data_IF_024931414489
#
_entry.id   IF_024931414489
#
_cell.length_a   1.000
_cell.length_b   1.000
_cell.length_c   1.000
_cell.angle_alpha   90.00
_cell.angle_beta   90.00
_cell.angle_gamma   90.00
#
_symmetry.space_group_name_H-M   'P 1'
#
loop_
_entity.id
_entity.type
_entity.pdbx_description
1 polymer ?
#
# COMPACT_ATOMS: atom_id res chain seq x y z
N UNK A 1 3.85 56.66 -82.00
CA UNK A 1 5.47 56.92 -81.44
C UNK A 1 5.89 56.22 -80.25
N UNK A 2 6.51 54.82 -80.99
CA UNK A 2 8.03 54.68 -80.62
C UNK A 2 8.52 55.39 -79.42
N UNK A 3 9.55 54.33 -78.79
CA UNK A 3 9.70 53.04 -78.42
C UNK A 3 10.50 52.83 -77.36
N UNK A 4 10.94 51.56 -76.78
CA UNK A 4 11.97 50.58 -76.52
C UNK A 4 12.73 51.40 -75.12
N UNK A 5 13.57 50.84 -74.13
CA UNK A 5 13.79 49.05 -74.00
C UNK A 5 13.91 49.51 -72.36
N UNK A 6 14.18 48.19 -71.49
CA UNK A 6 15.13 47.88 -70.92
C UNK A 6 16.13 48.10 -70.32
N UNK A 7 17.19 47.83 -68.92
CA UNK A 7 17.48 46.86 -68.41
C UNK A 7 18.66 47.15 -67.02
N UNK A 8 18.49 46.23 -66.36
CA UNK A 8 18.80 46.02 -64.95
C UNK A 8 19.67 46.63 -64.58
N UNK A 9 20.15 46.96 -63.44
CA UNK A 9 21.53 46.26 -62.36
C UNK A 9 21.04 46.78 -61.13
N UNK A 10 21.17 46.03 -60.18
CA UNK A 10 21.25 45.57 -58.75
C UNK A 10 22.28 45.88 -58.05
N UNK A 11 22.43 46.56 -56.79
CA UNK A 11 23.27 46.44 -55.93
C UNK A 11 22.96 47.17 -54.64
N UNK A 12 22.54 46.32 -54.07
CA UNK A 12 22.26 46.23 -52.40
C UNK A 12 23.63 46.37 -51.90
N UNK A 13 23.32 47.71 -50.76
CA UNK A 13 24.78 47.75 -50.21
C UNK A 13 23.96 47.50 -48.55
N UNK A 14 24.54 45.87 -47.93
CA UNK A 14 23.98 45.67 -46.71
C UNK A 14 24.60 46.48 -45.79
N UNK A 15 23.36 46.82 -45.00
CA UNK A 15 23.70 46.66 -43.20
C UNK A 15 23.16 45.95 -42.45
N UNK A 16 24.49 45.24 -41.87
CA UNK A 16 24.74 44.23 -40.94
C UNK A 16 23.87 44.57 -39.87
N UNK A 17 22.62 44.50 -39.95
CA UNK A 17 21.71 44.47 -38.19
C UNK A 17 21.97 43.61 -37.46
N UNK A 18 22.80 43.22 -36.48
CA UNK A 18 22.98 42.65 -35.21
C UNK A 18 22.10 42.04 -34.62
N UNK A 19 20.92 42.00 -35.17
CA UNK A 19 19.47 40.94 -34.10
C UNK A 19 20.33 40.57 -32.77
N UNK A 20 20.50 41.09 -31.41
CA UNK A 20 21.36 40.55 -30.43
C UNK A 20 19.41 39.61 -30.07
N UNK A 21 19.47 38.34 -30.10
CA UNK A 21 18.32 38.26 -29.75
C UNK A 21 19.12 37.59 -27.87
N UNK A 22 17.82 38.54 -27.26
CA UNK A 22 18.07 38.29 -26.00
C UNK A 22 17.42 37.19 -25.81
N UNK A 23 18.15 36.13 -25.47
CA UNK A 23 17.38 34.71 -24.80
C UNK A 23 17.25 34.70 -23.13
N UNK A 24 16.16 35.53 -23.45
CA UNK A 24 15.64 35.12 -22.06
C UNK A 24 16.21 33.86 -21.46
N UNK A 25 17.01 34.05 -20.17
CA UNK A 25 17.44 32.51 -19.35
C UNK A 25 15.91 32.46 -18.90
N UNK A 26 15.23 31.57 -19.43
CA UNK A 26 14.75 30.37 -18.34
C UNK A 26 15.41 29.92 -17.54
N UNK A 27 15.67 30.60 -16.13
CA UNK A 27 16.21 30.19 -14.97
C UNK A 27 15.13 29.03 -14.99
N UNK A 28 15.82 27.42 -15.60
CA UNK A 28 15.46 26.24 -14.63
C UNK A 28 15.38 25.92 -13.12
N UNK A 29 14.20 26.61 -12.81
CA UNK A 29 14.53 26.04 -11.24
C UNK A 29 14.93 24.80 -11.03
N UNK A 30 15.53 24.55 -10.71
CA UNK A 30 16.12 23.11 -9.98
C UNK A 30 14.99 22.81 -9.37
N UNK A 31 14.14 21.66 -9.58
CA UNK A 31 13.49 21.03 -9.20
C UNK A 31 13.82 20.65 -7.87
N UNK A 32 14.06 21.36 -6.54
CA UNK A 32 13.85 20.59 -5.27
C UNK A 32 13.39 19.25 -5.15
N UNK A 33 13.91 18.37 -5.24
CA UNK A 33 13.44 16.98 -4.95
C UNK A 33 13.47 17.21 -3.67
N UNK A 34 12.06 17.51 -3.21
CA UNK A 34 11.19 17.75 -2.09
C UNK A 34 11.62 15.96 -1.40
N UNK A 35 12.32 15.83 -0.38
CA UNK A 35 12.23 14.58 0.30
C UNK A 35 11.05 13.84 0.19
N UNK A 36 10.68 12.59 0.12
CA UNK A 36 9.52 12.41 0.07
C UNK A 36 9.76 11.60 1.79
N UNK A 37 9.40 12.37 2.63
CA UNK A 37 9.05 11.93 3.61
C UNK A 37 8.51 10.79 4.23
N UNK A 38 8.80 9.38 3.95
CA UNK A 38 7.59 8.65 3.98
C UNK A 38 7.52 8.63 5.32
N UNK A 39 6.04 8.04 5.81
CA UNK A 39 6.15 7.85 7.13
C UNK A 39 6.85 6.40 7.52
N UNK A 40 7.46 6.54 8.79
CA UNK A 40 8.28 5.27 9.13
C UNK A 40 7.70 4.24 9.02
N UNK A 41 8.31 3.10 8.61
CA UNK A 41 7.69 1.74 8.72
C UNK A 41 8.77 0.85 7.82
N UNK A 42 8.41 -0.52 8.11
CA UNK A 42 8.93 -1.76 7.88
C UNK A 42 8.13 -2.32 6.57
N UNK A 43 8.31 -2.76 5.67
CA UNK A 43 7.28 -3.56 5.11
C UNK A 43 7.68 -5.01 4.93
N UNK A 44 8.92 -5.27 4.89
CA UNK A 44 9.79 -6.39 4.60
C UNK A 44 10.22 -6.80 6.40
N UNK A 45 9.72 -7.73 6.64
CA UNK A 45 10.46 -8.32 8.02
C UNK A 45 11.46 -9.36 7.48
N UNK A 46 12.60 -9.13 8.10
CA UNK A 46 13.70 -9.64 7.75
C UNK A 46 14.55 -10.30 9.12
N UNK A 47 14.41 -11.53 9.79
CA UNK A 47 15.35 -12.22 10.59
C UNK A 47 16.71 -12.70 10.49
N UNK A 48 17.37 -12.44 10.74
CA UNK A 48 18.62 -12.64 10.34
C UNK A 48 19.17 -14.16 11.68
N UNK A 49 18.49 -13.69 12.82
CA UNK A 49 19.93 -13.80 13.95
C UNK A 49 18.70 -15.00 15.21
N UNK A 50 19.23 -15.87 15.34
CA UNK A 50 18.58 -17.06 16.14
C UNK A 50 17.40 -17.99 15.66
N UNK A 51 17.05 -18.35 16.56
CA UNK A 51 15.71 -19.60 16.24
C UNK A 51 14.72 -19.69 14.91
N UNK A 52 14.59 -18.32 14.62
CA UNK A 52 13.66 -18.02 13.47
C UNK A 52 14.62 -17.35 12.62
N UNK A 53 14.85 -18.76 12.24
CA UNK A 53 14.85 -17.80 10.83
C UNK A 53 14.04 -18.44 9.21
N UNK A 54 13.75 -17.74 9.10
CA UNK A 54 12.63 -17.41 7.65
C UNK A 54 13.45 -18.00 6.06
N UNK A 55 13.05 -18.78 5.26
CA UNK A 55 12.98 -18.65 4.23
C UNK A 55 12.71 -17.16 3.62
N UNK A 56 11.44 -16.82 3.55
CA UNK A 56 10.74 -15.97 2.97
C UNK A 56 10.65 -14.92 3.68
N UNK A 57 10.88 -13.48 3.45
CA UNK A 57 10.27 -12.46 4.38
C UNK A 57 8.72 -12.56 4.90
N UNK A 58 8.62 -12.14 6.44
CA UNK A 58 7.18 -11.47 6.27
C UNK A 58 7.13 -10.16 5.52
N UNK A 59 6.08 -10.14 4.81
CA UNK A 59 5.72 -9.39 4.27
C UNK A 59 4.21 -8.43 4.43
N UNK A 60 4.17 -6.88 4.78
CA UNK A 60 3.27 -6.64 4.92
C UNK A 60 2.57 -5.63 3.46
N UNK A 61 1.22 -6.03 3.09
CA UNK A 61 0.70 -5.89 1.54
C UNK A 61 0.52 -4.10 1.27
N UNK A 62 1.27 -3.47 1.97
CA UNK A 62 1.24 -2.18 1.72
C UNK A 62 1.87 -1.66 0.89
N UNK A 63 1.59 0.22 0.46
CA UNK A 63 2.49 0.53 -0.93
C UNK A 63 3.89 0.96 0.05
N UNK A 64 5.09 1.33 -0.76
CA UNK A 64 6.72 1.52 -0.05
C UNK A 64 6.52 2.50 0.88
N UNK A 65 5.62 3.69 0.83
CA UNK A 65 5.64 4.85 1.76
C UNK A 65 5.41 4.09 3.10
N UNK A 66 5.04 3.61 3.39
CA UNK A 66 3.99 2.67 4.41
C UNK A 66 2.51 2.72 4.91
N UNK A 67 2.25 3.84 4.55
CA UNK A 67 0.75 4.78 4.74
C UNK A 67 0.02 3.79 3.74
N UNK A 68 -1.07 3.38 4.33
CA UNK A 68 -2.04 2.69 4.43
C UNK A 68 -3.29 3.70 4.12
N UNK A 69 -4.64 3.93 2.79
CA UNK A 69 -5.43 4.71 3.25
C UNK A 69 -6.64 3.57 2.89
N UNK A 70 -7.33 4.42 3.63
CA UNK A 70 -8.80 3.56 3.60
C UNK A 70 -10.26 3.83 4.04
N UNK A 71 -11.15 3.51 3.27
CA UNK A 71 -12.43 4.49 3.80
C UNK A 71 -13.08 3.63 5.08
N UNK A 72 -12.82 2.87 5.21
CA UNK A 72 -13.42 1.26 6.41
C UNK A 72 -12.84 2.50 7.59
N UNK A 73 -14.23 2.36 8.67
CA UNK A 73 -14.40 2.52 10.06
C UNK A 73 -13.22 1.32 10.75
N UNK A 74 -13.46 0.10 10.22
CA UNK A 74 -12.44 -1.00 10.94
C UNK A 74 -11.65 -1.78 9.35
N UNK A 75 -10.92 -1.35 9.24
CA UNK A 75 -9.98 -1.85 8.40
C UNK A 75 -9.58 -3.15 8.19
N UNK A 76 -9.61 -4.07 7.04
CA UNK A 76 -9.04 -5.03 7.32
C UNK A 76 -6.99 -5.31 6.39
N UNK A 77 -6.77 -5.22 7.13
CA UNK A 77 -5.22 -5.35 6.95
C UNK A 77 -4.17 -6.28 6.58
N UNK A 78 -3.61 -6.64 5.07
CA UNK A 78 -3.24 -7.95 4.80
C UNK A 78 -1.66 -7.78 4.74
N UNK A 79 -1.42 -9.44 5.02
CA UNK A 79 -0.02 -9.49 5.35
C UNK A 79 0.67 -11.01 4.69
N UNK A 80 1.79 -11.14 4.15
CA UNK A 80 2.33 -12.51 3.38
C UNK A 80 2.87 -13.03 4.85
N UNK A 81 2.49 -14.10 5.00
CA UNK A 81 3.15 -15.01 6.54
C UNK A 81 4.13 -16.08 5.78
N UNK A 82 5.43 -16.29 5.44
CA UNK A 82 6.14 -17.06 5.55
C UNK A 82 6.31 -18.28 6.16
N UNK A 83 6.50 -19.54 5.50
CA UNK A 83 6.55 -20.89 6.10
C UNK A 83 7.23 -21.06 7.18
N UNK A 84 7.04 -21.62 8.25
CA UNK A 84 7.93 -21.51 9.69
C UNK A 84 7.83 -23.55 9.76
N UNK A 85 8.78 -23.81 10.63
CA UNK A 85 9.08 -25.60 11.01
C UNK A 85 8.10 -25.26 12.15
N UNK A 86 8.16 -24.76 12.32
CA UNK A 86 7.05 -24.76 13.95
C UNK A 86 5.85 -23.81 14.19
N UNK A 87 4.52 -24.32 14.91
CA UNK A 87 3.72 -23.21 15.08
C UNK A 87 4.31 -22.03 15.54
N UNK A 88 3.49 -20.82 15.13
CA UNK A 88 4.13 -19.80 16.09
C UNK A 88 3.09 -19.15 15.90
N UNK A 89 3.09 -17.83 17.36
CA UNK A 89 2.02 -17.02 17.67
C UNK A 89 2.60 -15.67 16.81
N UNK A 90 1.22 -15.31 16.36
CA UNK A 90 1.83 -13.60 15.63
C UNK A 90 0.70 -13.00 16.49
N UNK A 91 1.40 -11.60 16.96
CA UNK A 91 0.82 -10.80 17.63
C UNK A 91 0.81 -9.60 16.20
N UNK A 92 -0.95 -8.76 16.93
CA UNK A 92 -1.10 -7.42 15.84
C UNK A 92 -1.23 -6.44 17.03
N UNK A 93 -0.87 -5.57 16.89
CA UNK A 93 -0.99 -4.19 17.55
C UNK A 93 -1.28 -3.09 16.88
N UNK A 94 -2.26 -2.13 17.20
CA UNK A 94 -2.88 -0.93 17.00
C UNK A 94 -2.90 0.21 17.65
N UNK A 95 -1.82 1.20 17.62
CA UNK A 95 -1.91 2.67 18.35
C UNK A 95 -2.31 3.73 17.86
N UNK A 96 -2.56 4.87 18.49
CA UNK A 96 -3.09 6.04 18.09
C UNK A 96 -1.55 6.69 18.22
N UNK A 97 -1.61 8.20 17.28
CA UNK A 97 -0.91 9.21 17.16
C UNK A 97 0.01 9.67 18.62
N UNK A 98 -0.86 9.18 20.10
CA UNK A 98 -0.05 9.34 20.83
C UNK A 98 0.63 8.23 21.65
N UNK A 99 0.62 7.06 20.37
CA UNK A 99 1.53 5.77 20.92
C UNK A 99 0.46 5.22 22.10
N UNK A 100 -1.10 5.31 22.18
CA UNK A 100 -1.76 4.70 23.25
C UNK A 100 -2.50 3.36 22.15
N UNK A 101 -2.08 1.79 23.10
CA UNK A 101 -2.57 0.81 22.30
C UNK A 101 -3.95 0.78 22.76
N UNK A 102 -4.75 1.07 21.06
CA UNK A 102 -6.06 0.81 20.65
C UNK A 102 -6.91 -0.35 20.82
N UNK A 103 -5.83 -1.09 20.20
CA UNK A 103 -6.41 -2.74 20.18
C UNK A 103 -4.81 -4.16 19.83
N UNK A 104 -4.86 -4.78 20.35
CA UNK A 104 -3.95 -6.25 20.25
C UNK A 104 -4.66 -6.82 20.10
N UNK A 105 -4.29 -8.00 19.33
CA UNK A 105 -4.60 -9.65 18.94
C UNK A 105 -3.74 -10.68 18.72
N UNK A 106 -3.70 -12.09 19.12
CA UNK A 106 -2.93 -12.78 18.43
C UNK A 106 -3.37 -14.33 17.86
N UNK A 107 -2.71 -14.25 16.76
CA UNK A 107 -3.04 -15.77 16.01
C UNK A 107 -2.46 -16.85 16.24
N UNK A 108 -2.75 -17.93 16.19
CA UNK A 108 -1.29 -18.92 15.84
C UNK A 108 -1.36 -19.64 14.32
N UNK A 109 -0.31 -19.89 13.46
CA UNK A 109 0.21 -20.11 12.21
C UNK A 109 0.24 -21.25 12.46
N UNK A 110 -0.27 -22.24 11.98
CA UNK A 110 0.00 -23.95 11.63
C UNK A 110 1.52 -23.99 11.09
N UNK A 111 2.53 -22.87 10.88
CA UNK A 111 3.45 -23.34 9.55
C UNK A 111 3.31 -23.20 8.27
N UNK A 112 2.25 -23.24 7.78
CA UNK A 112 1.93 -23.11 6.40
C UNK A 112 2.17 -21.45 5.57
N UNK A 113 2.49 -21.35 4.52
CA UNK A 113 2.83 -20.06 4.18
C UNK A 113 1.54 -19.27 3.63
N UNK A 114 1.58 -18.40 3.51
CA UNK A 114 0.01 -17.68 2.83
C UNK A 114 -0.20 -16.44 3.27
N UNK A 115 -1.09 -15.80 2.30
CA UNK A 115 -1.53 -14.18 2.57
C UNK A 115 -2.90 -14.19 3.49
N UNK A 116 -2.44 -13.74 4.79
CA UNK A 116 -3.54 -13.62 5.81
C UNK A 116 -4.08 -11.75 5.88
N UNK A 117 -5.21 -11.66 6.76
CA UNK A 117 -5.70 -10.68 6.87
C UNK A 117 -5.95 -10.48 8.33
N UNK A 118 -5.46 -8.96 8.67
CA UNK A 118 -5.99 -9.12 10.18
C UNK A 118 -7.29 -8.19 9.76
N UNK A 119 -7.94 -8.41 10.62
CA UNK A 119 -9.53 -7.55 11.03
C UNK A 119 -9.99 -6.84 12.08
N UNK A 120 -9.93 -5.43 12.15
CA UNK A 120 -10.26 -4.37 13.11
C UNK A 120 -11.81 -4.86 13.36
N UNK A 121 -12.11 -5.35 14.72
CA UNK A 121 -13.65 -5.74 15.01
C UNK A 121 -14.51 -4.61 15.61
N UNK A 122 -15.75 -4.51 14.53
CA UNK A 122 -16.91 -3.80 14.92
C UNK A 122 -17.01 -3.61 16.26
N UNK A 123 -17.18 -5.17 16.80
CA UNK A 123 -18.02 -5.01 18.48
C UNK A 123 -17.34 -5.37 19.25
N UNK A 124 -15.93 -5.18 19.40
CA UNK A 124 -15.18 -5.23 20.74
C UNK A 124 -14.64 -4.15 21.26
N UNK A 125 -15.50 -3.11 21.32
CA UNK A 125 -15.42 -1.95 22.32
C UNK A 125 -14.39 -0.75 21.63
N UNK A 126 -13.63 -1.20 20.66
CA UNK A 126 -12.73 -0.22 19.90
C UNK A 126 -13.50 0.64 18.94
N UNK A 127 -13.27 2.26 19.18
CA UNK A 127 -13.90 2.96 18.46
C UNK A 127 -13.17 2.97 16.88
N UNK A 128 -14.35 3.34 16.04
CA UNK A 128 -13.83 3.29 14.54
C UNK A 128 -12.94 4.40 14.11
N UNK A 129 -12.08 3.83 13.41
CA UNK A 129 -10.79 4.83 13.17
C UNK A 129 -11.48 6.16 12.82
N UNK A 130 -10.62 7.46 13.03
CA UNK A 130 -11.03 8.77 13.09
C UNK A 130 -10.53 8.87 11.60
N UNK A 131 -11.93 9.71 10.85
CA UNK A 131 -10.87 10.43 9.84
C UNK A 131 -10.13 11.21 9.62
N UNK A 132 -8.97 11.47 8.57
CA UNK A 132 -8.51 11.93 8.74
C UNK A 132 -6.93 11.59 9.65
N UNK A 133 -7.29 10.99 10.82
CA UNK A 133 -5.99 10.48 11.81
C UNK A 133 -5.11 9.62 11.63
N UNK A 134 -3.88 9.63 11.98
CA UNK A 134 -2.86 8.50 11.63
C UNK A 134 -3.21 7.57 12.72
N UNK A 135 -2.81 6.27 12.35
CA UNK A 135 -2.54 5.32 13.38
C UNK A 135 -1.42 4.12 13.28
N UNK A 136 -0.34 3.85 13.93
CA UNK A 136 0.17 2.95 13.50
C UNK A 136 0.11 1.59 14.05
N UNK A 137 0.35 0.27 12.94
CA UNK A 137 0.16 -0.88 13.25
C UNK A 137 1.80 -1.34 13.23
N UNK A 138 1.88 -2.70 14.31
CA UNK A 138 2.58 -3.76 13.96
C UNK A 138 2.10 -4.83 14.34
N UNK A 139 2.49 -5.88 13.38
CA UNK A 139 3.01 -7.08 13.04
C UNK A 139 3.61 -8.14 13.47
N UNK A 140 4.21 -8.86 14.00
CA UNK A 140 5.26 -9.62 14.61
C UNK A 140 4.71 -10.95 14.46
N UNK A 141 5.62 -12.09 13.97
CA UNK A 141 5.76 -13.36 14.45
C UNK A 141 6.95 -13.41 15.85
N UNK A 142 6.13 -14.25 16.62
CA UNK A 142 7.13 -14.47 18.23
C UNK A 142 7.68 -15.55 17.86
N UNK A 143 9.10 -15.41 17.71
CA UNK A 143 10.15 -16.09 17.64
C UNK A 143 10.29 -17.58 19.19
N UNK A 144 10.52 -16.56 20.07
CA UNK A 144 10.78 -17.23 21.16
C UNK A 144 9.98 -15.99 22.73
N UNK A 145 9.25 -16.70 23.06
CA UNK A 145 8.17 -16.19 24.03
C UNK A 145 9.33 -15.21 25.23
N UNK A 146 10.29 -15.93 25.78
CA UNK A 146 11.28 -15.19 26.59
C UNK A 146 12.07 -14.28 26.64
N UNK A 147 12.34 -14.24 24.71
CA UNK A 147 13.38 -13.40 24.29
C UNK A 147 12.92 -12.86 22.78
N UNK A 148 12.27 -12.28 23.33
CA UNK A 148 11.40 -11.17 22.09
C UNK A 148 12.26 -10.38 21.22
N UNK A 149 13.72 -9.69 21.86
CA UNK A 149 14.42 -9.56 20.73
C UNK A 149 14.97 -9.92 19.06
N UNK A 150 14.56 -11.22 18.97
CA UNK A 150 14.78 -12.16 17.81
C UNK A 150 13.57 -12.04 17.29
N UNK A 151 12.09 -11.29 17.28
CA UNK A 151 10.99 -11.35 16.40
C UNK A 151 10.89 -10.69 15.27
N UNK A 152 10.78 -11.72 14.41
CA UNK A 152 10.51 -10.84 12.83
C UNK A 152 9.35 -9.85 12.87
N UNK A 153 9.18 -8.99 12.54
CA UNK A 153 7.75 -7.38 12.09
C UNK A 153 8.12 -6.49 11.64
N UNK A 154 6.84 -6.32 10.90
CA UNK A 154 6.68 -5.60 9.95
C UNK A 154 5.80 -4.70 10.62
N UNK A 155 5.83 -2.96 10.13
CA UNK A 155 5.07 -2.09 11.11
C UNK A 155 4.67 -0.63 9.36
N UNK A 156 3.56 -0.24 9.93
CA UNK A 156 3.45 1.07 9.17
C UNK A 156 2.18 2.07 9.50
N UNK A 157 1.69 2.09 8.71
CA UNK A 157 1.01 3.62 9.11
C UNK A 157 -0.53 2.95 8.18
N UNK A 158 -1.98 3.66 8.90
CA UNK A 158 -3.23 3.63 8.39
C UNK A 158 -4.03 4.77 8.77
N UNK A 159 -4.73 5.41 7.76
CA UNK A 159 -5.40 6.52 7.36
C UNK A 159 -6.70 6.11 7.20
N UNK A 160 -7.74 6.45 8.01
CA UNK A 160 -8.83 6.12 7.41
C UNK A 160 -9.26 7.77 6.54
N UNK A 161 -9.44 7.91 5.14
CA UNK A 161 -9.86 9.06 4.27
C UNK A 161 -11.45 9.22 4.16
N UNK A 162 -11.72 10.14 3.91
CA UNK A 162 -13.81 10.50 3.70
C UNK A 162 -13.25 10.09 1.98
N UNK A 163 -14.46 9.42 1.00
CA UNK A 163 -14.36 9.62 -0.08
C UNK A 163 -15.80 10.64 -0.58
N UNK A 164 -15.23 11.32 -1.44
CA UNK A 164 -15.75 12.65 -1.96
C UNK A 164 -17.33 12.06 -2.71
N UNK A 165 -17.90 13.16 -3.18
CA UNK A 165 -19.34 12.43 -3.71
C UNK A 165 -19.27 11.80 -4.95
N UNK A 166 -18.40 11.97 -5.52
CA UNK A 166 -18.35 11.82 -6.88
C UNK A 166 -18.02 10.32 -7.03
N UNK A 167 -16.80 10.03 -6.30
CA UNK A 167 -15.82 8.68 -5.87
C UNK A 167 -17.25 7.97 -5.59
N UNK A 168 -17.91 8.05 -4.36
CA UNK A 168 -19.11 7.70 -3.79
C UNK A 168 -20.05 6.57 -4.50
N UNK A 169 -20.64 7.79 -5.30
CA UNK A 169 -21.50 7.59 -6.68
C UNK A 169 -20.99 6.94 -7.49
N UNK A 170 -19.78 6.71 -7.70
CA UNK A 170 -18.81 5.54 -8.81
C UNK A 170 -18.82 4.33 -7.96
N UNK A 171 -18.48 4.48 -7.23
CA UNK A 171 -18.56 2.69 -6.02
C UNK A 171 -19.67 2.51 -6.45
N UNK A 172 -20.83 2.88 -6.10
CA UNK A 172 -22.33 2.57 -5.31
C UNK A 172 -22.94 1.89 -6.85
N UNK A 173 -22.86 2.72 -8.25
CA UNK A 173 -23.16 1.91 -9.61
C UNK A 173 -22.27 1.13 -10.01
N UNK A 174 -20.66 1.26 -9.74
CA UNK A 174 -19.51 -0.19 -10.75
C UNK A 174 -19.77 -1.32 -9.63
N UNK A 175 -19.97 -1.95 -10.67
CA UNK A 175 -19.60 -3.85 -11.04
C UNK A 175 -18.98 -4.25 -9.74
N UNK A 176 -19.19 -5.20 -8.95
CA UNK A 176 -18.26 -5.30 -7.77
C UNK A 176 -16.38 -5.98 -8.11
N UNK A 177 -16.13 -6.31 -9.61
CA UNK A 177 -14.85 -6.08 -9.97
C UNK A 177 -14.36 -5.15 -10.46
N UNK A 178 -15.24 -4.05 -10.91
CA UNK A 178 -15.04 -2.29 -11.20
C UNK A 178 -14.65 -1.88 -10.48
N UNK A 179 -15.08 -2.02 -9.06
CA UNK A 179 -14.60 -1.10 -7.62
C UNK A 179 -13.43 -1.54 -7.51
N UNK A 180 -12.64 -2.25 -7.72
CA UNK A 180 -11.10 -2.49 -7.60
C UNK A 180 -10.40 -1.74 -8.28
N UNK A 181 -10.69 -1.32 -9.37
CA UNK A 181 -10.09 -0.13 -10.41
C UNK A 181 -10.44 1.04 -9.39
N UNK A 182 -11.42 1.62 -8.98
CA UNK A 182 -12.14 2.84 -8.65
C UNK A 182 -11.08 2.81 -7.37
N UNK A 183 -10.82 1.26 -6.11
CA UNK A 183 -10.13 1.57 -5.24
C UNK A 183 -8.82 2.12 -4.93
N UNK A 184 -8.06 1.26 -6.08
CA UNK A 184 -7.33 1.28 -6.12
C UNK A 184 -6.50 2.54 -6.83
N UNK A 185 -7.32 3.26 -7.88
CA UNK A 185 -7.28 4.98 -8.42
C UNK A 185 -7.07 5.89 -7.22
N UNK A 186 -8.21 5.70 -5.97
CA UNK A 186 -8.06 6.80 -5.32
C UNK A 186 -6.64 5.57 -3.60
N UNK A 187 -5.80 5.05 -4.13
CA UNK A 187 -5.19 4.71 -3.41
C UNK A 187 -5.35 4.04 -2.12
N UNK A 188 -6.72 3.51 -2.30
CA UNK A 188 -7.12 2.33 -1.24
C UNK A 188 -7.21 1.17 -1.50
N UNK A 189 -5.99 0.95 -1.43
CA UNK A 189 -5.50 -0.39 -1.53
C UNK A 189 -5.55 -1.64 -0.86
N UNK A 190 -5.47 -0.94 0.17
CA UNK A 190 -6.99 -2.31 1.56
C UNK A 190 -7.57 -2.48 0.91
N UNK A 191 -8.78 -1.88 0.91
CA UNK A 191 -10.22 -2.03 -0.12
C UNK A 191 -10.12 -2.59 -0.85
N UNK A 192 -9.24 -2.18 -1.90
CA UNK A 192 -9.12 -2.94 -3.25
C UNK A 192 -8.78 -4.81 -3.14
N UNK A 193 -7.78 -4.75 -1.97
CA UNK A 193 -7.39 -6.12 -1.92
C UNK A 193 -8.13 -7.19 -1.28
N UNK A 194 -8.76 -6.09 -0.28
CA UNK A 194 -10.70 -7.01 0.23
C UNK A 194 -11.53 -7.44 -0.21
N UNK A 195 -11.72 -6.62 -1.47
CA UNK A 195 -12.85 -6.47 -2.30
C UNK A 195 -12.39 -7.78 -3.45
N UNK A 196 -10.86 -7.74 -3.73
CA UNK A 196 -10.63 -9.07 -4.91
C UNK A 196 -10.35 -10.10 -3.89
N UNK A 197 -10.00 -10.08 -2.71
CA UNK A 197 -10.02 -11.78 -2.18
C UNK A 197 -11.52 -11.84 -1.59
N UNK A 198 -12.33 -11.27 -1.76
CA UNK A 198 -14.02 -11.49 -1.13
C UNK A 198 -14.26 -12.69 -2.69
N UNK A 199 -14.15 -11.62 -3.85
CA UNK A 199 -14.84 -12.34 -4.90
C UNK A 199 -13.23 -13.43 -5.03
N UNK A 200 -12.65 -13.64 -4.91
CA UNK A 200 -11.83 -14.93 -5.09
C UNK A 200 -12.25 -15.79 -4.12
N UNK A 201 -12.83 -15.79 -2.67
CA UNK A 201 -13.65 -16.46 -2.10
C UNK A 201 -15.23 -17.14 -2.52
N UNK A 202 -15.64 -15.89 -3.23
CA UNK A 202 -17.22 -16.53 -4.34
C UNK A 202 -16.54 -17.02 -5.21
N UNK A 203 -15.42 -17.19 -5.99
CA UNK A 203 -15.61 -17.35 -7.67
C UNK A 203 -13.96 -17.96 -7.48
N UNK A 204 -13.94 -19.36 -6.71
CA UNK A 204 -12.14 -19.51 -6.52
C UNK A 204 -12.22 -20.27 -7.53
N UNK A 205 -12.67 -20.58 -8.90
CA UNK A 205 -12.65 -21.19 -10.03
C UNK A 205 -12.39 -20.01 -11.44
N UNK A 206 -12.19 -18.67 -10.97
CA UNK A 206 -12.43 -17.40 -11.90
C UNK A 206 -10.83 -17.37 -11.90
N UNK A 207 -10.09 -17.08 -13.45
CA UNK A 207 -8.59 -17.34 -13.38
C UNK A 207 -8.33 -15.55 -13.92
N UNK A 208 -9.44 -15.41 -14.15
CA UNK A 208 -9.29 -13.25 -14.20
C UNK A 208 -9.20 -12.40 -13.02
N UNK A 209 -9.58 -13.49 -11.65
CA UNK A 209 -9.42 -12.87 -10.09
C UNK A 209 -8.40 -13.22 -10.02
N UNK A 210 -7.48 -14.08 -9.83
CA UNK A 210 -6.39 -14.66 -10.04
C UNK A 210 -5.14 -13.98 -10.64
N UNK A 211 -4.89 -13.37 -11.93
CA UNK A 211 -5.03 -12.97 -12.83
C UNK A 211 -4.77 -10.88 -12.12
N UNK A 212 -6.22 -10.88 -11.66
CA UNK A 212 -6.32 -9.09 -11.11
C UNK A 212 -5.03 -8.69 -9.73
N UNK A 213 -5.11 -10.75 -8.76
CA UNK A 213 -4.81 -10.61 -7.43
C UNK A 213 -2.85 -10.19 -7.73
N UNK A 214 -2.80 -10.68 -8.91
CA UNK A 214 -1.09 -11.50 -9.42
C UNK A 214 -1.10 -9.93 -9.61
N UNK A 215 -1.48 -8.96 -10.67
CA UNK A 215 -1.32 -7.48 -11.16
C UNK A 215 -1.28 -6.31 -10.15
N UNK A 216 -2.12 -6.86 -9.01
CA UNK A 216 -2.61 -5.89 -7.95
C UNK A 216 -1.34 -5.92 -6.93
N UNK A 217 -0.71 -7.11 -6.93
CA UNK A 217 0.29 -7.18 -5.93
C UNK A 217 1.85 -6.97 -7.28
N UNK A 218 2.08 -7.25 -8.02
CA UNK A 218 2.83 -6.35 -8.29
C UNK A 218 2.35 -4.94 -8.96
N UNK A 219 1.63 -4.34 -8.63
CA UNK A 219 1.75 -3.00 -8.96
C UNK A 219 2.19 -2.37 -7.66
N UNK A 220 2.44 -3.34 -6.26
CA UNK A 220 2.88 -2.84 -5.65
C UNK A 220 4.28 -3.24 -5.01
N UNK A 221 4.92 -3.74 -6.44
CA UNK A 221 6.51 -4.54 -6.07
C UNK A 221 6.25 -6.12 -5.35
N UNK A 222 5.09 -6.64 -5.35
CA UNK A 222 4.96 -7.45 -4.62
C UNK A 222 4.84 -8.83 -5.53
N UNK A 223 5.33 -8.64 -6.65
CA UNK A 223 5.39 -10.45 -7.74
C UNK A 223 5.99 -11.39 -7.00
N UNK A 224 7.05 -11.58 -5.92
CA UNK A 224 7.13 -12.64 -5.36
C UNK A 224 6.23 -13.81 -4.81
N UNK A 225 5.39 -12.94 -4.11
CA UNK A 225 4.34 -13.46 -3.06
C UNK A 225 2.81 -13.69 -4.31
N UNK A 226 2.55 -13.24 -4.86
CA UNK A 226 1.30 -13.14 -6.17
C UNK A 226 0.73 -14.32 -6.43
N UNK A 227 1.90 -15.12 -6.25
CA UNK A 227 1.17 -16.85 -6.24
C UNK A 227 0.88 -17.82 -4.98
N UNK A 228 1.08 -16.81 -3.61
CA UNK A 228 0.54 -17.49 -2.36
C UNK A 228 -0.53 -17.63 -2.18
N UNK A 229 -1.68 -18.58 -1.42
CA UNK A 229 -2.49 -18.82 -1.03
C UNK A 229 -3.28 -17.61 -0.04
N UNK A 230 -4.43 -17.48 -0.27
CA UNK A 230 -5.15 -16.46 0.96
C UNK A 230 -5.40 -17.65 1.74
N UNK A 231 -5.20 -17.64 3.36
CA UNK A 231 -5.20 -18.54 4.02
C UNK A 231 -5.92 -17.71 5.62
N UNK A 232 -7.00 -18.44 6.38
CA UNK A 232 -7.93 -17.61 7.28
C UNK A 232 -7.12 -18.03 7.93
N UNK A 233 -6.95 -16.85 8.94
CA UNK A 233 -6.17 -16.86 10.43
C UNK A 233 -7.45 -16.88 11.62
N UNK A 234 -7.54 -18.24 12.86
CA UNK A 234 -8.45 -17.80 13.55
C UNK A 234 -7.32 -17.17 14.99
N UNK A 235 -8.06 -16.25 14.77
CA UNK A 235 -8.15 -15.06 16.58
C UNK A 235 -8.09 -16.04 17.84
N UNK A 236 -6.94 -15.99 18.52
CA UNK A 236 -7.11 -16.43 19.78
C UNK A 236 -7.39 -15.91 20.64
N UNK A 237 -9.18 -16.41 21.05
CA UNK A 237 -10.13 -16.10 21.68
C UNK A 237 -8.88 -15.95 23.53
N UNK A 238 -8.80 -14.90 23.55
CA UNK A 238 -7.96 -14.97 25.29
C UNK A 238 -9.60 -15.15 26.19
N UNK A 239 -9.84 -15.89 26.77
CA UNK A 239 -10.22 -15.90 27.83
C UNK A 239 -10.05 -15.36 28.98
N UNK A 240 -10.95 -14.33 29.38
CA UNK A 240 -10.69 -13.41 30.04
C UNK A 240 -10.30 -14.12 31.33
N UNK A 241 -9.02 -13.73 31.75
CA UNK A 241 -8.01 -14.28 33.50
C UNK A 241 -9.87 -14.33 33.96
N UNK A 242 -9.97 -15.60 34.64
CA UNK A 242 -11.21 -15.85 35.66
C UNK A 242 -10.07 -14.82 37.01
N UNK A 243 -10.76 -13.83 37.34
CA UNK A 243 -10.12 -13.59 38.85
C UNK A 243 -10.59 -14.30 40.27
N UNK A 244 -9.27 -14.72 40.28
CA UNK A 244 -9.60 -15.94 41.76
C UNK A 244 -10.50 -16.47 41.89
#
# INVERSE_FOLDING_TARGET
>A
MFRTLINKAIVTIGLSSLLIVSYSHVALADHNRGGQEGLPGSRIGGGTRGECYLRKPLVALVPENNLVLTKSAYPKLFFYLPPTTTPKQIEFVLQDEDNNEIYQTMFTSNGSAGVMNVSLPEKESIPPLAIGKDYRWQLVIICDSEKREHDIGVNGWVKRVKLDFAQTKKLEQAKPREQINIYTASGLWQDALLKLAELRYEQPNDTRLSHDWSELLRSLGLDAIAQEPLVNMERQVTSPLSMK
#
